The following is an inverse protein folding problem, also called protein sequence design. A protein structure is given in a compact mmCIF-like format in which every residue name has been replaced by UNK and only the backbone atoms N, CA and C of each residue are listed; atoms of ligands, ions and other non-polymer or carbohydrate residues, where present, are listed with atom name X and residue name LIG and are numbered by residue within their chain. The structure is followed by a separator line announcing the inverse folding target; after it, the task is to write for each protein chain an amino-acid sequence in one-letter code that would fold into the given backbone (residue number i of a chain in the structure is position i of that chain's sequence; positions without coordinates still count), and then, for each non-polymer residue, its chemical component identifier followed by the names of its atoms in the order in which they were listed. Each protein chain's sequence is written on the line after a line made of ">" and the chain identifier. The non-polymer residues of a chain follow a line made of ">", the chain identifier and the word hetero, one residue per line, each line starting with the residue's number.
data_IF_263586016079
#
_entry.id   IF_263586016079
#
_cell.length_a   1.000
_cell.length_b   1.000
_cell.length_c   1.000
_cell.angle_alpha   90.00
_cell.angle_beta   90.00
_cell.angle_gamma   90.00
#
_symmetry.space_group_name_H-M   'P 1'
#
loop_
_entity.id
_entity.type
_entity.pdbx_description
1 polymer ?
#
# COMPACT_ATOMS: atom_id res chain seq x y z
N UNK A 1 12.25 -2.10 17.39
CA UNK A 1 11.06 -2.41 17.33
C UNK A 1 11.00 -3.32 15.61
N UNK A 2 10.32 -4.51 15.77
CA UNK A 2 10.64 -5.60 13.95
C UNK A 2 9.23 -4.76 13.40
N UNK A 3 9.95 -4.26 12.30
CA UNK A 3 8.93 -3.05 10.90
C UNK A 3 8.64 -4.66 10.33
N UNK A 4 7.78 -5.33 10.24
CA UNK A 4 7.01 -6.55 9.75
C UNK A 4 6.46 -5.65 8.62
N UNK A 5 6.32 -6.01 7.32
CA UNK A 5 4.98 -5.45 6.10
C UNK A 5 3.98 -6.80 6.74
N UNK A 6 2.85 -6.36 6.29
CA UNK A 6 1.55 -7.50 5.85
C UNK A 6 1.84 -8.62 5.53
N UNK A 7 1.67 -9.43 5.96
CA UNK A 7 1.53 -10.98 4.53
C UNK A 7 0.33 -10.16 3.32
N UNK A 8 0.89 -10.42 2.20
CA UNK A 8 -0.34 -9.92 0.97
C UNK A 8 -1.64 -10.87 1.64
N UNK A 9 -2.06 -11.66 1.84
CA UNK A 9 -2.77 -12.78 2.50
C UNK A 9 -3.92 -11.56 3.30
N UNK A 10 -2.93 -11.35 4.13
CA UNK A 10 -3.84 -9.89 5.24
C UNK A 10 -4.18 -8.90 4.96
N UNK A 11 -3.78 -8.45 3.69
CA UNK A 11 -4.16 -7.55 3.56
C UNK A 11 -5.31 -7.83 2.00
N UNK A 12 -5.54 -8.55 1.50
CA UNK A 12 -6.43 -9.01 0.91
C UNK A 12 -7.70 -9.46 1.83
N UNK A 13 -7.81 -10.14 2.83
CA UNK A 13 -8.52 -10.57 3.82
C UNK A 13 -9.06 -9.38 4.49
N UNK A 14 -8.24 -8.41 4.96
CA UNK A 14 -8.75 -6.88 5.11
C UNK A 14 -9.64 -6.48 4.27
N UNK A 15 -9.17 -6.40 3.28
CA UNK A 15 -9.99 -5.31 2.36
C UNK A 15 -11.99 -6.61 1.72
N UNK A 16 -11.63 -8.12 1.96
CA UNK A 16 -12.66 -8.75 1.88
C UNK A 16 -13.46 -8.46 3.13
N UNK A 17 -12.92 -7.96 4.01
CA UNK A 17 -13.66 -7.84 5.73
C UNK A 17 -14.33 -6.04 5.27
N UNK A 18 -13.84 -5.41 4.35
CA UNK A 18 -14.44 -4.22 4.61
C UNK A 18 -15.78 -4.68 3.26
N UNK A 19 -16.26 -5.96 2.70
CA UNK A 19 -17.12 -6.08 1.82
C UNK A 19 -16.25 -5.28 0.38
N UNK A 20 -15.09 -5.31 0.07
CA UNK A 20 -14.33 -5.19 -1.01
C UNK A 20 -13.65 -5.92 -1.54
N UNK A 21 -13.12 -5.47 -3.30
CA UNK A 21 -12.09 -5.92 -3.29
C UNK A 21 -10.84 -5.48 -3.99
N UNK A 22 -9.38 -6.12 -4.43
CA UNK A 22 -8.87 -5.24 -4.88
C UNK A 22 -9.57 -4.55 -6.31
N UNK A 23 -9.95 -6.05 -7.08
CA UNK A 23 -10.30 -5.48 -8.49
C UNK A 23 -11.81 -4.25 -8.47
N UNK A 24 -12.23 -4.26 -7.36
CA UNK A 24 -13.30 -3.55 -6.96
C UNK A 24 -12.74 -1.96 -6.74
N UNK A 25 -11.96 -1.82 -5.82
CA UNK A 25 -11.24 -1.07 -5.61
C UNK A 25 -10.44 -0.06 -7.14
N UNK A 26 -9.75 -1.02 -7.47
CA UNK A 26 -8.93 -0.31 -8.91
C UNK A 26 -9.72 -0.09 -9.73
N UNK A 27 -11.38 -0.47 -10.36
CA UNK A 27 -12.61 0.04 -10.82
C UNK A 27 -12.63 1.47 -10.29
N UNK A 28 -13.33 1.43 -8.91
CA UNK A 28 -13.09 2.64 -8.09
C UNK A 28 -12.67 3.94 -8.84
N UNK A 29 -10.91 3.96 -8.84
CA UNK A 29 -10.18 4.78 -9.41
C UNK A 29 -9.63 4.80 -10.87
N UNK A 30 -9.98 3.68 -11.46
CA UNK A 30 -10.18 3.76 -12.97
C UNK A 30 -9.13 3.40 -13.57
N UNK A 31 -8.47 2.54 -12.89
CA UNK A 31 -7.01 1.60 -13.04
C UNK A 31 -7.56 0.34 -13.52
N UNK A 32 -6.46 -0.22 -14.14
CA UNK A 32 -6.54 -1.86 -14.50
C UNK A 32 -6.52 -2.86 -13.29
N UNK A 33 -7.54 -3.71 -13.28
CA UNK A 33 -7.69 -4.78 -12.32
C UNK A 33 -6.43 -5.34 -11.63
N UNK A 34 -5.38 -5.70 -12.91
CA UNK A 34 -4.00 -6.06 -12.22
C UNK A 34 -3.23 -5.08 -11.98
N UNK A 35 -3.47 -4.22 -11.96
CA UNK A 35 -2.69 -3.03 -11.29
C UNK A 35 -2.34 -2.77 -10.04
N UNK A 36 -3.27 -3.14 -9.28
CA UNK A 36 -3.53 -2.85 -7.72
C UNK A 36 -2.85 -3.75 -6.87
N UNK A 37 -3.05 -5.06 -7.76
CA UNK A 37 -2.09 -6.33 -7.43
C UNK A 37 -0.77 -6.37 -7.23
N UNK A 38 -0.34 -5.09 -7.94
CA UNK A 38 1.58 -5.24 -7.81
C UNK A 38 1.39 -4.56 -7.33
N UNK A 39 0.84 -3.58 -6.57
CA UNK A 39 1.37 -2.93 -5.26
C UNK A 39 1.08 -3.56 -3.98
N UNK A 40 0.90 -4.78 -3.98
CA UNK A 40 1.34 -6.14 -2.72
C UNK A 40 2.44 -6.28 -3.19
N UNK A 41 3.36 -6.84 -4.57
CA UNK A 41 4.85 -6.80 -4.84
C UNK A 41 5.59 -6.03 -4.68
N UNK A 42 5.53 -4.84 -5.36
CA UNK A 42 6.15 -3.89 -5.86
C UNK A 42 5.74 -2.53 -4.98
N UNK A 43 6.87 -1.42 -4.47
CA UNK A 43 7.12 -0.52 -4.09
C UNK A 43 5.94 0.59 -4.51
N UNK A 44 4.48 0.65 -4.71
CA UNK A 44 4.02 1.36 -5.68
C UNK A 44 3.24 2.42 -4.62
N UNK A 45 3.58 3.79 -4.11
CA UNK A 45 2.93 4.58 -3.37
C UNK A 45 1.45 4.92 -3.42
N UNK A 46 1.22 5.16 -4.67
CA UNK A 46 -0.31 5.50 -5.51
C UNK A 46 -1.33 4.28 -5.08
N UNK A 47 -0.77 2.66 -5.18
CA UNK A 47 -1.93 1.87 -5.14
C UNK A 47 -1.49 1.53 -3.70
N UNK A 48 -0.86 1.82 -2.57
CA UNK A 48 -0.81 1.34 -1.08
C UNK A 48 -1.23 2.44 -0.47
N UNK A 49 -1.70 3.88 -0.87
CA UNK A 49 -2.51 4.33 -0.62
C UNK A 49 -3.86 4.45 -0.92
N UNK A 50 -4.34 3.65 -2.20
CA UNK A 50 -5.81 3.18 -2.49
C UNK A 50 -6.28 2.02 -1.67
N UNK A 51 -5.29 0.84 -1.05
CA UNK A 51 -5.96 0.48 -0.23
C UNK A 51 -5.29 0.69 1.05
N UNK A 52 -4.45 1.45 1.71
CA UNK A 52 -4.85 2.24 3.17
C UNK A 52 -6.01 2.81 3.19
N UNK A 53 -6.35 3.46 2.33
CA UNK A 53 -8.03 4.81 2.70
C UNK A 53 -9.27 3.57 2.44
N UNK A 54 -8.66 2.70 1.79
CA UNK A 54 -10.13 1.58 1.80
C UNK A 54 -10.18 0.97 3.26
N UNK A 55 -8.90 0.91 3.45
CA UNK A 55 -8.88 -0.09 5.36
C UNK A 55 -9.15 0.90 6.13
N UNK A 56 -8.60 2.67 6.01
CA UNK A 56 -9.02 3.20 6.98
C UNK A 56 -7.35 3.67 7.96
N UNK A 57 -6.77 2.85 7.73
CA UNK A 57 -5.55 2.63 7.95
C UNK A 57 -4.59 3.31 7.34
N UNK A 58 -3.39 4.18 7.97
CA UNK A 58 -2.17 4.36 7.14
C UNK A 58 -1.05 3.47 6.47
N UNK A 59 -1.36 3.89 5.30
CA UNK A 59 0.11 3.22 4.22
C UNK A 59 0.76 2.88 4.85
N UNK A 60 1.79 3.13 5.58
CA UNK A 60 2.91 2.75 6.76
C UNK A 60 2.51 1.95 7.71
N UNK A 61 1.67 1.77 8.06
CA UNK A 61 0.80 0.58 9.43
C UNK A 61 0.96 -0.51 8.58
N UNK A 62 0.61 -0.93 7.00
CA UNK A 62 0.44 -1.78 6.45
C UNK A 62 1.95 -2.21 5.95
N UNK A 63 2.46 -1.16 5.55
CA UNK A 63 4.08 -1.53 5.02
C UNK A 63 5.33 -0.91 6.15
N UNK A 64 5.46 -1.05 6.70
CA UNK A 64 6.29 -0.19 7.77
C UNK A 64 7.44 -0.28 7.06
N UNK A 65 8.53 -1.37 6.99
CA UNK A 65 9.66 -1.10 6.25
C UNK A 65 9.98 -0.45 4.70
N UNK A 66 8.92 -0.65 4.15
CA UNK A 66 8.76 0.89 3.14
C UNK A 66 8.80 2.15 3.54
N UNK A 67 8.38 2.44 4.25
CA UNK A 67 8.31 4.10 4.88
C UNK A 67 9.63 4.39 6.18
N UNK A 68 9.69 3.17 7.20
CA UNK A 68 10.68 3.70 7.65
C UNK A 68 11.96 2.82 7.38
N UNK A 69 13.15 3.47 7.78
CA UNK A 69 14.37 2.61 8.32
C UNK A 69 14.68 1.79 9.71
N UNK A 70 15.39 0.62 9.84
CA UNK A 70 15.37 0.13 11.09
C UNK A 70 15.78 0.69 11.96
N UNK A 71 15.71 1.79 11.77
CA UNK A 71 16.10 2.61 13.14
C UNK A 71 14.91 3.81 13.76
N UNK A 72 13.94 3.54 13.16
CA UNK A 72 12.56 4.10 12.68
C UNK A 72 12.56 5.54 12.35
N UNK A 73 13.86 5.77 11.91
CA UNK A 73 13.76 7.12 10.89
C UNK A 73 12.78 7.22 9.58
N UNK A 74 11.87 8.00 9.26
CA UNK A 74 11.68 7.87 8.04
C UNK A 74 12.41 7.69 7.11
N UNK A 75 11.64 7.04 5.48
CA UNK A 75 12.70 7.19 3.92
C UNK A 75 12.57 8.58 3.08
N UNK A 76 13.37 9.10 3.08
CA UNK A 76 13.05 10.33 2.17
C UNK A 76 12.72 9.37 0.66
N UNK A 77 10.72 9.75 0.46
CA UNK A 77 10.16 9.41 -0.61
C UNK A 77 11.07 10.38 -1.70
N UNK A 78 12.35 10.07 -2.46
CA UNK A 78 11.80 10.90 -4.19
C UNK A 78 10.38 10.46 -4.73
N UNK A 79 9.86 11.59 -4.69
CA UNK A 79 8.81 11.81 -5.53
C UNK A 79 10.01 12.12 -6.96
N UNK A 80 9.37 12.07 -8.09
CA UNK A 80 9.48 12.40 -9.07
C UNK A 80 10.19 13.34 -9.74
N UNK A 81 9.28 14.68 -8.81
CA UNK A 81 10.01 15.63 -9.10
C UNK A 81 11.00 16.81 -8.99
N UNK A 82 12.29 15.89 -8.09
CA UNK A 82 13.64 16.47 -7.52
C UNK A 82 14.19 16.10 -8.94
N UNK A 83 13.82 15.09 -10.21
CA UNK A 83 14.69 14.81 -11.40
C UNK A 83 14.30 16.02 -12.18
N UNK A 84 14.28 17.33 -12.16
CA UNK A 84 14.23 18.64 -12.47
C UNK A 84 15.78 19.28 -13.32
#
# INVERSE_FOLDING_TARGET
>A
MELKDWHPADIIAAVRKKNTTLSALSRKHGLSSTTLNNALRHSWTKGENIIAEALGIPAWEIWPTRYFYSDGTPKPRTTKELRK
#
